data_IF_007982475125
#
_entry.id   IF_007982475125
#
_cell.length_a   1.000
_cell.length_b   1.000
_cell.length_c   1.000
_cell.angle_alpha   90.00
_cell.angle_beta   90.00
_cell.angle_gamma   90.00
#
_symmetry.space_group_name_H-M   'P 1'
#
loop_
_entity.id
_entity.type
_entity.pdbx_description
1 polymer ?
#
# COMPACT_ATOMS: atom_id res chain seq x y z
N UNK A 1 7.72 1.51 0.99
CA UNK A 1 7.68 0.38 1.90
C UNK A 1 6.48 -0.39 1.35
N UNK A 2 5.17 -0.57 1.93
CA UNK A 2 4.31 -1.38 1.51
C UNK A 2 4.16 -2.03 0.22
N UNK A 3 3.95 -1.35 -0.96
CA UNK A 3 4.00 -1.12 -2.59
C UNK A 3 5.32 -2.07 -3.14
N UNK A 4 6.72 -1.66 -2.72
CA UNK A 4 7.65 -2.06 -2.91
C UNK A 4 7.88 -3.66 -2.48
N UNK A 5 7.29 -4.33 -0.89
CA UNK A 5 7.62 -5.33 -0.23
C UNK A 5 6.67 -6.15 -1.30
N UNK A 6 5.49 -6.00 -1.56
CA UNK A 6 4.59 -6.59 -2.54
C UNK A 6 5.64 -7.06 -3.71
N UNK A 7 5.68 -5.63 -4.08
CA UNK A 7 6.55 -6.47 -5.82
C UNK A 7 7.44 -7.75 -5.57
N UNK A 8 8.21 -7.12 -4.59
CA UNK A 8 9.52 -8.36 -4.23
C UNK A 8 9.18 -9.73 -3.85
N UNK A 9 8.07 -9.32 -2.45
CA UNK A 9 7.77 -11.10 -1.95
C UNK A 9 6.50 -11.33 -2.20
N UNK A 10 6.04 -11.03 -2.79
CA UNK A 10 4.57 -11.48 -2.81
C UNK A 10 4.71 -12.98 -3.39
N UNK A 11 5.46 -12.70 -4.56
CA UNK A 11 5.04 -14.33 -5.28
C UNK A 11 5.65 -15.65 -4.47
N UNK A 12 6.98 -15.15 -3.50
CA UNK A 12 7.58 -16.14 -2.93
C UNK A 12 6.80 -16.54 -1.46
N UNK A 13 6.10 -15.70 -0.72
CA UNK A 13 4.98 -15.59 0.12
C UNK A 13 3.71 -17.14 -0.64
N UNK A 14 3.41 -16.32 -1.77
CA UNK A 14 2.19 -17.26 -2.53
C UNK A 14 3.08 -18.96 -2.78
N UNK A 15 4.08 -18.94 -2.59
CA UNK A 15 4.63 -20.15 -3.03
C UNK A 15 4.92 -20.75 -2.25
N UNK A 16 5.54 -19.99 -1.31
CA UNK A 16 5.63 -20.95 0.09
C UNK A 16 4.10 -21.60 0.70
N UNK A 17 3.51 -20.94 0.30
CA UNK A 17 1.78 -21.61 0.85
C UNK A 17 1.64 -22.82 -0.64
N UNK A 18 2.39 -23.53 -1.10
CA UNK A 18 2.37 -24.61 -1.58
C UNK A 18 1.73 -23.96 -3.48
N UNK A 19 1.38 -23.09 -3.88
CA UNK A 19 0.98 -22.69 -4.87
C UNK A 19 2.13 -22.58 -6.15
N UNK A 20 1.71 -22.72 -6.92
CA UNK A 20 2.64 -22.80 -8.47
C UNK A 20 3.43 -21.21 -8.72
N UNK A 21 4.31 -21.57 -9.28
CA UNK A 21 5.02 -19.83 -8.92
C UNK A 21 4.38 -19.00 -10.57
N UNK A 22 3.59 -20.26 -11.48
CA UNK A 22 2.60 -19.08 -12.56
C UNK A 22 1.40 -18.21 -12.07
N UNK A 23 0.52 -19.27 -11.19
CA UNK A 23 -0.55 -19.05 -10.43
C UNK A 23 -0.02 -17.59 -9.30
N UNK A 24 1.56 -17.22 -8.39
CA UNK A 24 1.70 -16.48 -8.01
C UNK A 24 2.35 -15.27 -8.31
N UNK A 25 2.49 -15.36 -9.95
CA UNK A 25 3.17 -14.14 -10.45
C UNK A 25 1.38 -13.91 -11.54
N UNK A 26 0.97 -14.18 -11.72
CA UNK A 26 -0.52 -13.72 -12.12
C UNK A 26 -1.38 -13.51 -11.21
N UNK A 27 -1.11 -14.12 -9.84
CA UNK A 27 -2.13 -12.71 -8.67
C UNK A 27 -1.32 -11.51 -8.61
N UNK A 28 -0.08 -11.10 -8.99
CA UNK A 28 0.61 -9.78 -8.33
C UNK A 28 0.66 -9.05 -9.66
N UNK A 29 0.35 -9.61 -10.96
CA UNK A 29 -0.05 -8.92 -12.26
C UNK A 29 -1.86 -8.81 -11.86
N UNK A 30 -2.08 -9.60 -11.47
CA UNK A 30 -4.28 -9.00 -11.22
C UNK A 30 -4.16 -8.00 -10.20
N UNK A 31 -3.54 -7.75 -8.99
CA UNK A 31 -3.66 -6.71 -8.23
C UNK A 31 -3.09 -5.71 -8.78
N UNK A 32 -1.70 -5.98 -9.90
CA UNK A 32 -1.27 -4.60 -10.44
C UNK A 32 -2.43 -4.12 -11.67
N UNK A 33 -3.15 -5.04 -12.26
CA UNK A 33 -4.44 -4.67 -13.04
C UNK A 33 -5.52 -3.85 -11.85
N UNK A 34 -5.84 -4.49 -11.48
CA UNK A 34 -6.58 -3.44 -10.11
C UNK A 34 -6.01 -1.88 -10.14
N UNK A 35 -4.72 -2.04 -9.64
CA UNK A 35 -4.19 -0.70 -9.07
C UNK A 35 -4.07 0.22 -10.26
N UNK A 36 -4.37 -0.26 -11.40
CA UNK A 36 -4.07 0.66 -12.53
C UNK A 36 -5.17 1.57 -12.40
N UNK A 37 -6.43 1.56 -12.71
CA UNK A 37 -7.33 2.44 -12.69
C UNK A 37 -7.64 2.84 -11.31
N UNK A 38 -7.83 2.15 -10.12
CA UNK A 38 -7.46 2.80 -9.09
C UNK A 38 -6.47 4.49 -8.30
N UNK A 39 -5.35 3.97 -9.40
CA UNK A 39 -4.49 4.94 -9.14
C UNK A 39 -5.68 6.51 -9.90
N UNK A 40 -5.53 5.94 -11.16
CA UNK A 40 -5.94 7.01 -11.89
C UNK A 40 -7.59 7.73 -11.00
N UNK A 41 -8.70 6.92 -10.73
CA UNK A 41 -9.47 6.84 -10.01
C UNK A 41 -9.57 7.66 -9.21
N UNK A 42 -9.19 7.18 -8.07
CA UNK A 42 -8.43 7.17 -6.74
C UNK A 42 -9.07 8.95 -6.35
N UNK A 43 -8.10 9.39 -6.98
CA UNK A 43 -7.57 10.72 -6.46
C UNK A 43 -8.87 12.01 -7.01
N UNK A 44 -9.42 11.29 -8.70
CA UNK A 44 -10.32 12.17 -8.82
C UNK A 44 -11.45 11.84 -8.23
N UNK A 45 -11.84 10.57 -7.65
CA UNK A 45 -13.36 10.66 -6.85
C UNK A 45 -12.94 11.27 -5.33
N UNK A 46 -11.43 11.10 -4.72
CA UNK A 46 -11.69 12.05 -3.69
C UNK A 46 -11.59 13.60 -3.91
N UNK A 47 -11.18 14.32 -5.06
CA UNK A 47 -11.93 15.52 -5.03
C UNK A 47 -12.94 15.96 -5.90
N UNK A 48 -14.01 14.73 -6.11
CA UNK A 48 -15.31 14.94 -5.98
C UNK A 48 -15.97 14.30 -5.23
N UNK A 49 -15.46 13.94 -4.09
CA UNK A 49 -16.42 14.19 -2.60
C UNK A 49 -16.58 14.84 -1.60
N UNK A 50 -17.91 15.19 -1.02
CA UNK A 50 -17.98 16.22 0.43
C UNK A 50 -15.89 15.62 1.16
N UNK A 51 -16.11 16.92 1.66
CA UNK A 51 -15.17 16.79 2.33
C UNK A 51 -15.58 16.16 4.06
N UNK A 52 -16.46 15.82 4.32
CA UNK A 52 -16.58 15.06 5.00
C UNK A 52 -16.39 13.94 5.37
N UNK A 53 -16.45 13.69 3.73
CA UNK A 53 -16.12 12.14 3.41
C UNK A 53 -15.07 11.46 3.30
N UNK A 54 -13.71 12.43 2.98
CA UNK A 54 -12.20 12.23 2.93
C UNK A 54 -11.79 11.53 3.68
N UNK A 55 -11.73 11.56 5.04
CA UNK A 55 -10.81 10.54 6.03
C UNK A 55 -11.57 9.29 6.07
N UNK A 56 -13.12 9.26 5.83
CA UNK A 56 -13.25 7.37 5.51
C UNK A 56 -13.06 6.90 4.47
N UNK A 57 -12.72 8.04 3.34
CA UNK A 57 -12.62 7.29 1.98
C UNK A 57 -10.99 7.08 2.20
N UNK A 58 -10.06 7.77 2.74
CA UNK A 58 -8.77 7.42 2.77
C UNK A 58 -8.56 6.52 3.80
N UNK A 59 -8.89 6.48 4.75
CA UNK A 59 -8.82 5.19 5.99
C UNK A 59 -9.41 4.18 4.98
N UNK A 60 -10.52 4.17 4.53
CA UNK A 60 -11.38 3.04 4.05
C UNK A 60 -10.35 2.34 2.49
N UNK A 61 -9.85 3.27 1.91
CA UNK A 61 -8.58 2.04 1.09
C UNK A 61 -7.17 2.15 1.85
N UNK A 62 -6.65 2.88 3.11
CA UNK A 62 -5.59 2.04 3.53
C UNK A 62 -5.91 0.83 4.46
N UNK A 63 -7.04 0.92 5.15
CA UNK A 63 -7.85 -0.20 5.82
C UNK A 63 -7.47 -1.59 4.90
N UNK A 64 -7.59 -1.43 3.98
CA UNK A 64 -7.69 -2.91 2.83
C UNK A 64 -6.23 -3.51 2.85
N UNK A 65 -5.47 -2.20 3.45
CA UNK A 65 -3.63 -2.93 3.35
C UNK A 65 -3.90 -3.88 4.10
N UNK A 66 -4.73 -4.15 5.49
CA UNK A 66 -4.86 -4.78 6.28
C UNK A 66 -5.28 -5.41 6.52
N UNK A 67 -6.68 -5.74 5.82
CA UNK A 67 -6.94 -6.56 5.12
C UNK A 67 -6.92 -7.45 4.13
N UNK A 68 -6.66 -7.43 3.55
CA UNK A 68 -5.30 -7.91 2.14
C UNK A 68 -4.48 -9.31 2.86
N UNK A 69 -3.06 -8.30 4.01
CA UNK A 69 -2.55 -8.88 4.51
C UNK A 69 -2.89 -9.51 5.81
N UNK A 70 -4.20 -9.85 6.63
CA UNK A 70 -4.83 -10.57 7.34
C UNK A 70 -5.54 -11.46 6.96
N UNK A 71 -5.90 -11.54 4.98
CA UNK A 71 -6.51 -12.62 4.64
C UNK A 71 -5.46 -13.42 4.29
N UNK A 72 -4.10 -13.01 3.73
CA UNK A 72 -3.12 -13.32 3.29
C UNK A 72 -2.35 -14.35 4.70
N UNK A 73 -2.44 -13.38 5.57
CA UNK A 73 -2.08 -14.58 6.92
C UNK A 73 -2.80 -15.74 7.79
N UNK A 74 -4.06 -15.54 7.71
CA UNK A 74 -5.04 -16.51 8.26
C UNK A 74 -5.14 -17.61 7.04
N UNK A 75 -5.36 -17.14 6.03
CA UNK A 75 -5.94 -18.51 5.22
C UNK A 75 -4.86 -18.77 4.16
N UNK A 76 -5.00 -19.93 3.22
CA UNK A 76 -3.92 -20.77 2.61
C UNK A 76 -4.72 -21.21 1.24
N UNK A 77 -5.91 -20.95 0.77
CA UNK A 77 -7.14 -21.22 0.11
C UNK A 77 -6.78 -20.38 -0.99
N UNK A 78 -6.79 -20.96 -2.14
CA UNK A 78 -6.46 -19.94 -3.67
C UNK A 78 -7.89 -19.23 -4.04
N UNK A 79 -9.12 -19.40 -3.51
CA UNK A 79 -9.65 -18.45 -3.52
C UNK A 79 -9.60 -16.92 -2.43
N UNK A 80 -9.00 -17.44 -1.47
CA UNK A 80 -8.67 -16.41 -0.43
C UNK A 80 -7.22 -15.46 -0.92
N UNK A 81 -6.04 -16.06 -1.48
CA UNK A 81 -5.31 -15.63 -2.42
C UNK A 81 -5.75 -14.74 -3.50
N UNK A 82 -6.62 -15.03 -4.40
CA UNK A 82 -7.42 -14.26 -5.67
C UNK A 82 -8.07 -12.88 -4.45
N UNK A 83 -8.75 -13.40 -3.85
CA UNK A 83 -9.78 -12.06 -2.60
C UNK A 83 -8.84 -11.22 -2.40
N UNK A 84 -7.53 -11.86 -1.83
CA UNK A 84 -6.18 -10.72 -1.62
C UNK A 84 -5.72 -10.01 -2.28
N UNK A 85 -5.48 -10.27 -3.26
CA UNK A 85 -4.62 -9.61 -4.48
C UNK A 85 -5.88 -8.66 -4.91
N UNK A 86 -7.13 -9.09 -5.22
CA UNK A 86 -7.88 -8.25 -5.76
C UNK A 86 -8.35 -7.02 -4.65
N UNK A 87 -8.09 -6.93 -3.54
CA UNK A 87 -8.13 -6.33 -2.44
C UNK A 87 -6.88 -5.37 -2.43
N UNK A 88 -5.99 -6.14 -2.58
CA UNK A 88 -4.53 -5.31 -2.50
C UNK A 88 -4.07 -4.26 -3.66
N UNK A 89 -4.85 -4.43 -5.09
CA UNK A 89 -4.95 -3.60 -5.98
C UNK A 89 -5.37 -2.36 -5.29
N UNK A 90 -6.53 -1.90 -4.73
CA UNK A 90 -7.07 -0.60 -4.29
C UNK A 90 -5.76 0.10 -3.45
N UNK A 91 -5.21 -0.35 -2.77
CA UNK A 91 -4.39 0.76 -1.64
C UNK A 91 -3.33 0.74 -2.42
N UNK A 92 -2.96 -0.37 -3.16
CA UNK A 92 -1.67 -0.42 -4.21
C UNK A 92 -1.69 1.07 -4.84
N UNK A 93 -2.82 1.31 -6.10
CA UNK A 93 -2.95 2.14 -6.49
C UNK A 93 -3.47 3.36 -6.43
N UNK A 94 -4.08 3.66 -4.67
CA UNK A 94 -5.16 4.58 -4.38
C UNK A 94 -4.43 5.80 -3.79
N UNK A 95 -3.31 4.78 -3.03
CA UNK A 95 -2.90 5.35 -1.67
C UNK A 95 -1.86 6.59 -2.08
N UNK A 96 -0.66 6.19 -3.05
CA UNK A 96 0.27 7.11 -3.68
C UNK A 96 -0.59 8.01 -4.56
N UNK A 97 -1.67 8.24 -5.31
CA UNK A 97 -1.74 8.87 -5.92
C UNK A 97 -2.70 10.13 -4.77
N UNK A 98 -3.16 9.84 -3.93
CA UNK A 98 -4.25 10.49 -2.99
C UNK A 98 -3.09 11.38 -1.91
N UNK A 99 -2.16 10.50 -1.59
CA UNK A 99 -0.80 11.07 -1.27
C UNK A 99 -0.37 12.66 -2.23
N UNK A 100 0.32 12.13 -3.49
CA UNK A 100 0.67 13.18 -3.79
C UNK A 100 -0.52 14.89 -4.54
N UNK A 101 -1.79 14.56 -4.57
CA UNK A 101 -2.96 15.23 -4.47
C UNK A 101 -2.57 15.84 -3.32
N UNK A 102 -2.50 15.18 -2.05
CA UNK A 102 -2.74 16.10 -0.99
C UNK A 102 -1.70 17.28 -1.12
N UNK A 103 -0.31 16.40 -1.15
CA UNK A 103 0.72 17.68 -1.01
C UNK A 103 0.48 18.78 -2.26
N UNK A 104 -0.37 18.25 -3.36
CA UNK A 104 -0.36 19.46 -4.37
C UNK A 104 -1.67 20.57 -3.55
N UNK A 105 -2.57 20.13 -3.20
CA UNK A 105 -3.51 20.85 -2.44
C UNK A 105 -3.04 21.75 -1.23
N UNK A 106 -2.30 20.88 -0.69
CA UNK A 106 -1.56 21.64 0.92
C UNK A 106 -0.18 22.42 0.58
N UNK A 107 0.16 23.02 -1.02
CA UNK A 107 1.22 23.52 -0.90
C UNK A 107 0.45 25.09 -2.14
N UNK A 108 1.48 25.81 -1.62
CA UNK A 108 0.92 27.37 -2.26
C UNK A 108 1.57 27.59 -3.20
N UNK A 109 2.11 26.99 -3.88
CA UNK A 109 2.60 26.90 -5.36
C UNK A 109 3.00 25.41 -6.18
N UNK A 110 3.05 25.48 -7.18
CA UNK A 110 3.42 24.33 -8.26
C UNK A 110 5.28 23.88 -7.73
N UNK A 111 6.26 24.92 -7.39
CA UNK A 111 7.42 25.03 -7.21
C UNK A 111 7.79 23.93 -5.58
N UNK A 112 6.54 24.57 -4.40
CA UNK A 112 6.70 23.86 -3.60
C UNK A 112 6.20 22.51 -3.65
N UNK A 113 4.92 22.27 -4.29
CA UNK A 113 4.27 21.07 -4.43
C UNK A 113 5.84 20.34 -4.47
N UNK A 114 6.28 20.83 -6.14
CA UNK A 114 7.59 19.53 -6.61
C UNK A 114 8.59 19.40 -5.64
N UNK A 115 8.59 20.39 -4.53
CA UNK A 115 10.08 20.46 -3.54
C UNK A 115 9.70 18.97 -2.63
N UNK A 116 8.14 19.13 -2.06
CA UNK A 116 7.91 18.78 -1.09
C UNK A 116 7.28 17.24 -1.48
N UNK A 117 7.08 16.95 -2.41
CA UNK A 117 6.60 15.97 -3.35
C UNK A 117 8.00 14.79 -3.59
N UNK A 118 9.31 15.74 -3.82
CA UNK A 118 10.55 15.13 -4.40
C UNK A 118 11.38 14.84 -3.00
N UNK A 119 11.28 15.11 -1.63
CA UNK A 119 11.14 15.12 -0.63
C UNK A 119 10.60 14.11 0.08
N UNK A 120 9.77 13.83 0.17
CA UNK A 120 8.98 12.88 0.66
C UNK A 120 8.84 11.69 -0.32
N UNK A 121 8.72 11.68 -1.26
CA UNK A 121 9.76 10.10 -2.24
C UNK A 121 10.63 10.13 -1.94
N UNK A 122 11.73 11.18 -2.05
CA UNK A 122 13.31 10.85 -1.64
C UNK A 122 13.30 9.57 -0.25
N UNK A 123 12.51 10.43 1.08
CA UNK A 123 12.74 9.59 2.27
C UNK A 123 12.05 8.17 2.26
N UNK A 124 10.62 8.54 1.48
CA UNK A 124 10.19 6.77 1.62
C UNK A 124 11.09 5.50 0.38
N UNK A 125 11.30 6.13 -0.19
CA UNK A 125 12.14 5.18 -0.77
C UNK A 125 13.44 4.81 -0.15
N UNK A 126 14.14 6.01 -0.10
CA UNK A 126 14.98 5.60 1.32
C UNK A 126 14.65 4.59 2.91
N UNK A 127 13.16 4.58 3.01
CA UNK A 127 12.25 3.57 3.65
C UNK A 127 12.49 2.25 3.33
N UNK A 128 11.95 2.94 1.81
CA UNK A 128 11.26 1.66 1.25
C UNK A 128 12.69 0.24 0.69
N UNK A 129 13.85 0.81 0.50
CA UNK A 129 15.02 0.07 0.35
C UNK A 129 15.39 -0.94 1.46
N UNK A 130 15.35 0.05 2.60
CA UNK A 130 15.52 -1.00 4.00
C UNK A 130 14.30 -2.15 3.73
N UNK A 131 12.98 -1.57 3.74
CA UNK A 131 12.24 -2.83 3.82
C UNK A 131 11.90 -4.27 3.16
N UNK A 132 13.03 -4.50 2.05
CA UNK A 132 12.89 -5.48 1.46
C UNK A 132 13.94 -6.17 1.89
N UNK A 133 15.12 -5.99 2.83
CA UNK A 133 16.27 -6.00 3.37
C UNK A 133 15.72 -7.28 4.86
N UNK A 134 14.43 -6.23 5.36
CA UNK A 134 14.14 -6.41 6.55
C UNK A 134 13.15 -8.05 6.36
N UNK A 135 12.52 -7.55 5.44
CA UNK A 135 11.57 -8.70 5.17
C UNK A 135 12.59 -9.98 4.75
N UNK A 136 13.60 -10.38 4.22
CA UNK A 136 14.33 -11.23 3.48
C UNK A 136 14.82 -11.59 5.03
N UNK A 137 15.60 -10.82 5.59
CA UNK A 137 16.10 -11.48 7.59
C UNK A 137 15.23 -11.63 7.93
N UNK A 138 13.51 -11.58 8.49
CA UNK A 138 12.71 -12.14 9.05
C UNK A 138 12.26 -13.60 8.42
N UNK A 139 12.45 -13.86 6.80
CA UNK A 139 12.07 -14.48 6.35
C UNK A 139 13.77 -15.58 6.78
N UNK A 140 14.84 -15.35 6.61
CA UNK A 140 15.62 -16.26 6.82
C UNK A 140 16.19 -16.43 8.25
N UNK A 141 15.71 -15.55 9.13
CA UNK A 141 15.43 -16.31 10.38
C UNK A 141 14.54 -17.01 11.30
N UNK A 142 13.35 -16.83 10.47
CA UNK A 142 12.41 -17.67 10.98
C UNK A 142 11.83 -18.78 10.07
N UNK A 143 12.63 -18.99 9.05
CA UNK A 143 12.47 -19.92 7.99
C UNK A 143 10.46 -19.66 6.88
N UNK A 144 10.17 -19.13 7.42
CA UNK A 144 8.74 -18.43 6.73
C UNK A 144 8.30 -17.11 7.07
N UNK A 145 7.44 -17.17 6.00
CA UNK A 145 7.25 -15.35 5.81
C UNK A 145 6.34 -14.89 7.13
N UNK A 146 5.39 -15.15 8.55
CA UNK A 146 4.52 -15.12 8.97
C UNK A 146 4.75 -14.23 9.77
N UNK A 147 6.40 -13.81 10.35
CA UNK A 147 6.58 -12.53 10.86
C UNK A 147 6.70 -11.81 10.15
N UNK A 148 6.93 -11.43 8.85
CA UNK A 148 7.33 -10.61 7.42
C UNK A 148 5.45 -10.25 7.31
N UNK A 149 4.60 -10.74 7.32
CA UNK A 149 2.98 -10.35 7.31
C UNK A 149 2.64 -10.00 8.07
N UNK A 150 3.05 -10.43 9.33
CA UNK A 150 2.63 -9.39 10.53
C UNK A 150 3.22 -8.22 10.33
N UNK A 151 4.66 -7.61 10.33
CA UNK A 151 5.05 -6.23 9.78
C UNK A 151 4.30 -5.68 8.88
N UNK A 152 3.76 -6.60 7.83
CA UNK A 152 3.14 -5.42 6.72
C UNK A 152 2.03 -5.50 7.21
N UNK A 153 1.33 -6.01 7.98
CA UNK A 153 0.06 -5.71 9.04
C UNK A 153 0.38 -4.66 9.42
N UNK A 154 1.34 -4.68 10.38
CA UNK A 154 1.62 -3.25 11.49
C UNK A 154 1.81 -1.87 10.86
N UNK A 155 2.87 -2.09 9.76
CA UNK A 155 2.92 -0.91 8.89
C UNK A 155 1.45 -0.41 8.26
N UNK A 156 0.64 -1.51 7.83
CA UNK A 156 -0.48 -0.63 7.24
C UNK A 156 -1.32 0.06 8.05
N UNK A 157 -1.31 -0.77 9.46
CA UNK A 157 -1.99 0.07 10.29
C UNK A 157 -1.33 1.17 10.58
N UNK A 158 0.04 1.29 10.50
CA UNK A 158 0.22 2.96 10.30
C UNK A 158 0.17 3.28 9.57
N UNK A 159 0.25 2.73 8.43
CA UNK A 159 0.01 4.30 7.46
C UNK A 159 -1.62 4.12 7.30
N UNK A 160 -2.59 4.08 7.50
CA UNK A 160 -3.92 4.38 8.77
C UNK A 160 -3.82 5.39 9.13
N UNK A 161 -3.11 5.22 10.62
CA UNK A 161 -2.99 6.25 11.06
C UNK A 161 -2.42 7.47 10.81
N UNK A 162 -1.15 7.21 10.14
CA UNK A 162 -0.86 8.85 9.34
C UNK A 162 -1.82 9.33 7.98
N UNK A 163 -2.39 8.60 7.34
CA UNK A 163 -3.20 8.98 6.57
C UNK A 163 -4.23 9.62 7.34
N UNK A 164 -5.21 9.63 7.90
CA UNK A 164 -5.88 10.01 9.09
C UNK A 164 -5.41 11.25 9.85
N UNK A 165 -3.87 11.17 10.61
CA UNK A 165 -3.13 12.82 11.18
C UNK A 165 -3.28 13.33 10.04
N UNK A 166 -3.05 13.21 8.67
CA UNK A 166 -2.37 14.16 7.55
C UNK A 166 -3.64 14.76 7.28
N UNK A 167 -4.46 13.77 6.83
CA UNK A 167 -5.87 15.23 6.47
C UNK A 167 -6.28 16.27 7.34
N UNK A 168 -6.36 15.90 8.78
CA UNK A 168 -6.59 17.01 9.84
C UNK A 168 -5.44 17.84 10.33
N UNK A 169 -4.17 17.67 9.25
CA UNK A 169 -3.08 18.86 9.42
C UNK A 169 -3.45 19.85 9.10
N UNK A 170 -3.09 21.49 9.11
CA UNK A 170 -3.39 22.52 8.61
C UNK A 170 -2.52 23.00 7.54
N UNK A 171 -2.94 23.64 5.96
CA UNK A 171 -2.01 24.14 5.49
C UNK A 171 -1.01 24.47 5.70
N UNK A 172 0.35 24.49 5.09
CA UNK A 172 1.73 24.50 5.29
C UNK A 172 1.49 26.07 4.34
N UNK A 173 1.96 27.15 5.13
CA UNK A 173 1.91 28.26 4.10
C UNK A 173 4.01 28.57 3.60
#
# INVERSE_FOLDING_TARGET
FLAYSLFFWYVQIVVEKGFDKEFSTSMVLFAQLVAAPVSLFGPLLLGKLRQNLHTFYIAGLCSMYVIAFGILFIFDSKISIIISAFIMGFPWGGVFGIALLFIAQKSSNAQIAARLSALAQGFGYLIAAQGQWIIGFLHDKFENFSFAILMLVFVGILVNIFGYLSYKSQIIN
#
